data_IF_378573149650
#
_entry.id   IF_378573149650
#
_cell.length_a   1.000
_cell.length_b   1.000
_cell.length_c   1.000
_cell.angle_alpha   90.00
_cell.angle_beta   90.00
_cell.angle_gamma   90.00
#
_symmetry.space_group_name_H-M   'P 1'
#
loop_
_entity.id
_entity.type
_entity.pdbx_description
1 polymer ?
#
# COMPACT_ATOMS: atom_id res chain seq x y z
N UNK A 1 13.13 6.45 -11.45
CA UNK A 1 12.81 7.88 -11.08
C UNK A 1 11.68 7.61 -10.62
N UNK A 2 11.28 9.09 -9.64
CA UNK A 2 10.37 9.10 -8.62
C UNK A 2 9.58 9.62 -9.55
N UNK A 3 7.68 9.12 -9.81
CA UNK A 3 7.05 9.69 -10.16
C UNK A 3 6.18 10.73 -9.96
N UNK A 4 6.05 11.46 -10.56
CA UNK A 4 5.29 12.93 -10.85
C UNK A 4 4.43 13.26 -9.79
N UNK A 5 4.24 13.59 -8.60
CA UNK A 5 3.16 13.93 -7.43
C UNK A 5 2.09 13.62 -8.01
N UNK A 6 1.74 15.08 -9.28
CA UNK A 6 0.41 14.95 -9.90
C UNK A 6 -0.29 13.73 -10.21
N UNK A 7 0.53 12.92 -11.63
CA UNK A 7 0.71 11.72 -11.83
C UNK A 7 0.74 10.68 -11.16
N UNK A 8 1.42 10.47 -9.63
CA UNK A 8 1.28 9.78 -8.45
C UNK A 8 -0.59 9.51 -8.22
N UNK A 9 -1.07 10.80 -8.25
CA UNK A 9 -2.65 11.11 -7.58
C UNK A 9 -3.59 10.60 -8.41
N UNK A 10 -3.62 10.82 -9.77
CA UNK A 10 -4.10 10.15 -10.59
C UNK A 10 -3.91 8.50 -10.61
N UNK A 11 -2.89 8.28 -10.58
CA UNK A 11 -2.96 6.36 -10.61
C UNK A 11 -3.86 5.82 -9.75
N UNK A 12 -3.81 6.76 -8.33
CA UNK A 12 -3.85 6.27 -6.93
C UNK A 12 -5.80 6.53 -7.47
N UNK A 13 -6.07 7.75 -8.25
CA UNK A 13 -7.72 7.86 -8.36
C UNK A 13 -8.04 6.78 -9.37
N UNK A 14 -7.19 6.05 -10.22
CA UNK A 14 -7.68 5.47 -11.28
C UNK A 14 -7.65 3.80 -10.55
N UNK A 15 -6.88 3.46 -9.52
CA UNK A 15 -6.44 2.25 -8.66
C UNK A 15 -7.88 1.87 -7.63
N UNK A 16 -8.21 3.12 -7.47
CA UNK A 16 -9.49 3.16 -6.77
C UNK A 16 -10.91 3.04 -7.37
N UNK A 17 -10.62 3.14 -9.26
CA UNK A 17 -11.73 3.14 -9.82
C UNK A 17 -12.15 1.54 -10.46
N UNK A 18 -10.54 0.58 -10.13
CA UNK A 18 -10.31 -0.86 -10.50
C UNK A 18 -9.87 -0.94 -11.29
N UNK A 19 -9.10 0.21 -11.74
CA UNK A 19 -7.64 -0.15 -12.99
C UNK A 19 -6.97 -0.97 -12.46
N UNK A 20 -5.83 -1.63 -12.89
CA UNK A 20 -4.89 -2.71 -12.74
C UNK A 20 -3.59 -1.92 -13.01
N UNK A 21 -2.72 -1.88 -12.27
CA UNK A 21 -1.13 -1.48 -12.32
C UNK A 21 -0.68 -1.46 -13.93
N UNK A 22 -0.94 -2.62 -14.59
CA UNK A 22 -0.68 -3.31 -15.36
C UNK A 22 -2.05 -2.29 -16.52
N UNK A 23 -2.88 -1.43 -15.99
CA UNK A 23 -3.43 -0.77 -16.66
C UNK A 23 -2.88 1.32 -17.03
N UNK A 24 -2.01 0.63 -15.50
CA UNK A 24 -1.34 2.09 -15.33
C UNK A 24 -0.20 2.01 -16.35
N UNK A 25 0.61 1.13 -16.77
CA UNK A 25 2.09 1.05 -17.25
C UNK A 25 1.58 1.15 -18.70
N UNK A 26 0.08 0.85 -19.29
CA UNK A 26 0.03 1.07 -20.51
C UNK A 26 -0.34 2.24 -20.67
N UNK A 27 -0.59 3.09 -19.58
CA UNK A 27 -1.27 4.83 -19.68
C UNK A 27 -0.06 5.96 -19.58
N UNK A 28 0.97 5.23 -19.02
CA UNK A 28 1.91 5.94 -18.68
C UNK A 28 3.23 4.97 -18.99
N UNK A 29 3.80 4.50 -20.07
CA UNK A 29 4.90 4.15 -20.66
C UNK A 29 6.26 4.42 -20.17
N UNK A 30 6.16 5.78 -19.68
CA UNK A 30 7.52 6.32 -19.40
C UNK A 30 7.95 5.99 -17.93
N UNK A 31 7.27 5.03 -17.07
CA UNK A 31 7.05 4.52 -16.02
C UNK A 31 7.45 2.97 -16.00
N UNK A 32 8.04 2.14 -15.38
CA UNK A 32 8.03 0.83 -15.56
C UNK A 32 6.79 -0.05 -14.63
N UNK A 33 6.24 -0.78 -15.07
CA UNK A 33 5.65 -1.70 -14.05
C UNK A 33 5.83 -1.56 -12.32
N UNK A 34 7.38 -2.30 -12.33
CA UNK A 34 7.47 -1.85 -11.16
C UNK A 34 7.54 -0.61 -10.08
N UNK A 35 8.05 0.39 -11.07
CA UNK A 35 8.28 1.84 -10.42
C UNK A 35 7.41 2.47 -9.92
N UNK A 36 5.96 1.99 -11.10
CA UNK A 36 4.31 2.34 -10.44
C UNK A 36 3.52 1.59 -9.69
N UNK A 37 4.16 0.49 -9.59
CA UNK A 37 3.65 -0.79 -8.48
C UNK A 37 4.51 -0.32 -7.11
N UNK A 38 5.60 0.68 -7.22
CA UNK A 38 6.65 0.67 -6.07
C UNK A 38 5.90 2.60 -5.62
N UNK A 39 5.57 3.03 -5.98
CA UNK A 39 4.69 4.18 -5.75
C UNK A 39 3.67 4.79 -5.39
N UNK A 40 2.68 3.70 -6.36
CA UNK A 40 1.20 3.81 -5.91
C UNK A 40 0.32 3.77 -4.17
N UNK A 41 -0.39 4.52 -3.83
CA UNK A 41 -1.47 4.06 -2.80
C UNK A 41 -1.96 2.98 -2.94
N UNK A 42 -1.85 2.26 -3.82
CA UNK A 42 -2.34 0.74 -3.72
C UNK A 42 -1.27 -0.28 -3.60
N UNK A 43 -1.12 -0.15 -1.93
CA UNK A 43 -0.06 -0.63 -1.34
C UNK A 43 -1.10 -2.28 -1.32
N UNK A 44 0.03 -2.88 -2.41
CA UNK A 44 -0.44 -4.53 -2.35
C UNK A 44 0.21 -4.64 -0.46
N UNK A 45 -0.53 -5.19 0.00
CA UNK A 45 0.05 -5.85 1.54
C UNK A 45 1.30 -6.39 1.55
N UNK A 46 1.85 -6.96 0.48
CA UNK A 46 3.36 -7.57 0.00
C UNK A 46 4.24 -6.04 0.42
N UNK A 47 3.50 -4.80 -0.18
CA UNK A 47 4.57 -3.28 -0.80
C UNK A 47 4.80 -2.96 0.87
N UNK A 48 3.17 -2.89 1.82
CA UNK A 48 3.56 -2.59 3.07
C UNK A 48 4.40 -3.90 4.16
N UNK A 49 4.50 -4.93 3.63
CA UNK A 49 5.15 -5.62 4.65
C UNK A 49 6.13 -5.62 4.14
N UNK A 50 6.91 -5.33 3.14
CA UNK A 50 8.31 -5.45 2.92
C UNK A 50 8.59 -4.02 3.61
N UNK A 51 8.11 -2.61 3.39
CA UNK A 51 8.05 -1.98 4.00
C UNK A 51 8.12 -1.79 5.73
N UNK A 52 7.67 -1.93 6.13
CA UNK A 52 8.20 -2.79 7.58
C UNK A 52 9.26 -3.48 7.87
N UNK A 53 9.16 -4.30 7.01
CA UNK A 53 10.71 -4.95 7.42
C UNK A 53 11.94 -4.48 7.05
N UNK A 54 11.80 -3.58 6.12
CA UNK A 54 12.91 -2.59 5.69
C UNK A 54 12.93 -1.84 7.54
N UNK A 55 12.23 -1.46 8.15
CA UNK A 55 11.84 -0.19 8.68
C UNK A 55 12.74 -1.37 10.23
N UNK A 56 11.90 -2.31 10.27
CA UNK A 56 12.68 -3.12 11.34
C UNK A 56 14.06 -3.62 11.22
N UNK A 57 14.64 -3.81 10.01
CA UNK A 57 15.73 -4.22 9.99
C UNK A 57 16.95 -2.50 9.87
N UNK A 58 16.40 -1.53 9.74
CA UNK A 58 16.88 -0.28 9.88
C UNK A 58 17.18 0.21 11.20
N UNK A 59 15.89 -0.55 12.07
CA UNK A 59 16.49 -0.31 13.79
C UNK A 59 17.09 -1.08 14.36
N UNK A 60 17.77 -1.95 13.64
CA UNK A 60 19.39 -3.05 13.99
C UNK A 60 20.25 -2.56 14.00
N UNK A 61 20.26 -1.40 12.75
CA UNK A 61 21.57 -0.86 12.55
C UNK A 61 21.10 0.73 12.97
N UNK A 62 20.48 1.54 13.86
CA UNK A 62 20.47 2.34 14.32
C UNK A 62 20.92 2.74 15.79
N UNK A 63 22.21 3.99 15.55
CA UNK A 63 23.14 4.47 16.53
C UNK A 63 22.47 4.50 17.95
N UNK A 64 21.27 5.27 17.86
CA UNK A 64 20.78 6.35 18.68
C UNK A 64 19.59 5.85 19.13
N UNK A 65 19.21 6.13 20.61
CA UNK A 65 17.99 5.27 21.23
C UNK A 65 16.69 6.30 20.66
N UNK A 66 17.14 7.91 20.08
CA UNK A 66 16.07 8.81 19.12
C UNK A 66 15.65 8.28 18.45
N UNK A 67 16.45 7.58 17.23
CA UNK A 67 16.37 6.89 16.10
C UNK A 67 15.73 5.71 16.19
N UNK A 68 16.02 4.96 16.78
CA UNK A 68 15.80 3.96 17.46
C UNK A 68 13.93 4.03 17.75
N UNK A 69 13.64 4.61 18.15
CA UNK A 69 12.49 4.96 18.66
C UNK A 69 11.39 6.10 17.40
N UNK A 70 12.00 6.77 16.78
CA UNK A 70 11.18 7.15 15.46
C UNK A 70 11.28 5.98 14.69
N UNK A 71 12.10 5.51 14.07
CA UNK A 71 11.96 4.23 13.42
C UNK A 71 10.85 3.21 13.88
N UNK A 72 10.72 2.93 15.45
CA UNK A 72 9.87 2.37 15.76
C UNK A 72 8.31 2.66 15.79
N UNK A 73 8.30 3.77 15.85
CA UNK A 73 6.89 4.58 15.55
C UNK A 73 6.42 4.77 14.30
N UNK A 74 7.09 4.72 13.75
CA UNK A 74 7.06 4.90 12.30
C UNK A 74 6.58 3.41 11.27
N UNK A 75 7.45 1.78 11.94
CA UNK A 75 6.98 0.64 11.51
C UNK A 75 5.48 0.44 12.39
N UNK A 76 5.63 0.82 13.52
CA UNK A 76 4.14 1.09 14.47
C UNK A 76 3.09 1.33 13.40
N UNK A 77 3.25 2.62 13.27
CA UNK A 77 1.89 3.05 12.21
C UNK A 77 1.36 2.75 11.11
N UNK A 78 2.70 2.36 10.73
CA UNK A 78 2.26 1.32 8.84
C UNK A 78 1.93 -0.34 9.64
N UNK A 79 2.18 -0.84 10.60
CA UNK A 79 1.37 -1.90 10.80
C UNK A 79 0.13 -2.07 11.52
N UNK A 80 -0.42 -0.87 11.64
CA UNK A 80 -1.64 0.36 11.98
C UNK A 80 -2.81 0.18 11.17
N UNK A 81 -1.93 0.82 10.31
CA UNK A 81 -2.64 1.31 8.61
C UNK A 81 -2.99 -0.45 7.75
N UNK A 82 -1.85 -1.08 8.36
CA UNK A 82 -1.96 -2.44 7.26
C UNK A 82 -3.05 -3.12 7.96
N UNK A 83 -3.29 -3.52 9.34
CA UNK A 83 -4.23 -4.32 10.21
C UNK A 83 -5.55 -3.61 9.85
N UNK A 84 -6.13 -1.54 9.82
CA UNK A 84 -7.26 -1.27 9.11
C UNK A 84 -7.24 -1.60 8.25
N UNK A 85 -6.76 -1.72 7.02
CA UNK A 85 -6.82 -1.96 5.71
C UNK A 85 -7.36 -3.38 5.35
N UNK A 86 -7.17 -4.42 6.14
CA UNK A 86 -7.24 -5.76 6.27
C UNK A 86 -8.42 -5.98 6.94
N UNK A 87 -9.33 -5.21 8.26
CA UNK A 87 -10.51 -5.52 8.62
C UNK A 87 -10.96 -4.98 7.78
N UNK A 88 -11.17 -3.66 7.69
CA UNK A 88 -11.91 -3.20 6.04
C UNK A 88 -12.75 -3.95 5.18
N UNK A 89 -11.43 -4.73 4.74
CA UNK A 89 -11.35 -5.76 3.27
C UNK A 89 -12.18 -6.55 3.86
N UNK A 90 -12.04 -7.43 5.21
CA UNK A 90 -13.09 -8.39 5.50
C UNK A 90 -14.52 -7.90 5.29
N UNK A 91 -14.58 -7.14 6.08
CA UNK A 91 -16.21 -6.20 6.58
C UNK A 91 -16.55 -6.20 5.08
N UNK A 92 -16.28 -5.74 4.25
CA UNK A 92 -16.67 -5.46 2.60
C UNK A 92 -17.09 -7.13 2.15
N UNK A 93 -16.12 -7.69 2.20
CA UNK A 93 -16.50 -9.38 2.10
C UNK A 93 -17.53 -9.76 2.78
N UNK A 94 -17.89 -10.18 4.28
CA UNK A 94 -19.02 -10.20 4.57
C UNK A 94 -20.13 -9.53 3.94
N UNK A 95 -20.52 -8.03 3.50
CA UNK A 95 -21.43 -7.88 3.27
C UNK A 95 -21.81 -8.25 1.66
N UNK A 96 -20.77 -8.38 1.17
CA UNK A 96 -21.05 -9.00 -0.59
C UNK A 96 -21.41 -10.56 -0.37
N UNK A 97 -20.97 -10.91 0.62
CA UNK A 97 -21.28 -12.74 0.96
C UNK A 97 -22.76 -12.72 1.60
N UNK A 98 -23.13 -11.63 2.07
CA UNK A 98 -24.98 -11.43 2.69
C UNK A 98 -25.47 -10.99 1.41
N UNK A 99 -25.34 -10.11 1.15
CA UNK A 99 -25.71 -9.61 -0.30
C UNK A 99 -26.29 -10.72 -1.25
N UNK A 100 -25.13 -11.25 -1.57
CA UNK A 100 -25.01 -12.34 -2.68
C UNK A 100 -26.21 -13.91 -2.11
N UNK A 101 -26.09 -13.92 -0.67
CA UNK A 101 -27.36 -14.87 -0.02
C UNK A 101 -28.54 -14.73 0.34
N UNK A 102 -28.65 -13.15 0.10
CA UNK A 102 -29.93 -12.66 0.32
C UNK A 102 -30.81 -12.80 -0.91
N UNK A 103 -29.58 -12.62 -1.90
CA UNK A 103 -30.71 -13.14 -3.46
C UNK A 103 -31.13 -14.49 -4.22
N UNK A 104 -30.89 -15.79 -3.33
CA UNK A 104 -31.16 -16.84 -3.84
C UNK A 104 -32.12 -17.45 -2.66
#
# INVERSE_FOLDING_TARGET
MAINKHELQEMNELLSRGKTIADLEKKYPQYGYWEIYWQVADYSFLGKKRTITNRLKKLVSAKTQAARQGIADEAQSLLDELYLQLKSNSAKLIEIDRALRSEG
#
